data_IF_606261916428
#
_entry.id   IF_606261916428
#
_cell.length_a   1.000
_cell.length_b   1.000
_cell.length_c   1.000
_cell.angle_alpha   90.00
_cell.angle_beta   90.00
_cell.angle_gamma   90.00
#
_symmetry.space_group_name_H-M   'P 1'
#
loop_
_entity.id
_entity.type
_entity.pdbx_description
1 polymer ?
#
# COMPACT_ATOMS: atom_id res chain seq x y z
N UNK A 1 17.60 15.63 16.09
CA UNK A 1 17.81 15.78 14.27
C UNK A 1 17.18 14.41 13.99
N UNK A 2 16.37 14.36 13.24
CA UNK A 2 15.85 12.93 12.32
C UNK A 2 15.29 13.50 11.50
N UNK A 3 15.67 14.96 10.99
CA UNK A 3 14.70 15.01 9.49
C UNK A 3 15.93 15.22 8.02
N UNK A 4 16.23 14.14 7.80
CA UNK A 4 16.63 13.61 6.69
C UNK A 4 16.26 12.70 5.80
N UNK A 5 15.81 11.52 6.20
CA UNK A 5 15.79 10.28 5.57
C UNK A 5 13.75 10.16 5.18
N UNK A 6 13.65 11.01 6.03
CA UNK A 6 11.45 10.39 5.58
C UNK A 6 11.36 11.41 5.05
N UNK A 7 11.89 12.46 4.63
CA UNK A 7 11.66 13.47 3.19
C UNK A 7 11.75 12.63 2.01
N UNK A 8 13.30 11.72 1.84
CA UNK A 8 13.35 10.94 0.80
C UNK A 8 12.32 9.86 0.39
N UNK A 9 11.84 9.57 1.29
CA UNK A 9 10.70 8.66 1.21
C UNK A 9 9.40 9.45 0.43
N UNK A 10 9.32 10.64 1.00
CA UNK A 10 8.30 11.52 0.34
C UNK A 10 8.40 11.79 -0.90
N UNK A 11 9.32 12.27 -1.30
CA UNK A 11 9.79 12.81 -2.32
C UNK A 11 10.14 11.41 -3.44
N UNK A 12 9.85 10.32 -2.99
CA UNK A 12 10.06 9.01 -3.79
C UNK A 12 8.50 8.67 -3.90
N UNK A 13 7.85 9.07 -3.26
CA UNK A 13 6.63 8.27 -2.93
C UNK A 13 5.60 9.06 -3.82
N UNK A 14 5.84 10.64 -4.77
CA UNK A 14 5.81 11.07 -5.61
C UNK A 14 5.01 10.04 -6.75
N UNK A 15 5.24 8.65 -7.19
CA UNK A 15 4.91 8.15 -8.01
C UNK A 15 4.26 6.41 -7.41
N UNK A 16 2.86 6.77 -7.32
CA UNK A 16 1.97 5.96 -7.19
C UNK A 16 2.31 4.36 -8.36
N UNK A 17 2.81 5.07 -9.44
CA UNK A 17 3.47 4.07 -10.44
C UNK A 17 4.85 3.49 -9.84
N UNK A 18 5.22 3.37 -9.08
CA UNK A 18 6.58 2.82 -8.42
C UNK A 18 6.04 1.87 -7.22
N UNK A 19 4.92 1.95 -6.70
CA UNK A 19 4.34 1.23 -5.78
C UNK A 19 3.68 -0.32 -6.29
N UNK A 20 3.15 0.01 -7.69
CA UNK A 20 2.26 -0.98 -8.21
C UNK A 20 3.46 -1.92 -8.78
N UNK A 21 3.47 -3.21 -8.70
CA UNK A 21 3.91 -4.19 -9.63
C UNK A 21 3.14 -4.88 -11.03
N UNK A 22 3.66 -5.39 -11.85
CA UNK A 22 3.32 -5.83 -12.98
C UNK A 22 1.43 -5.96 -12.55
N UNK A 23 0.49 -6.66 -11.43
CA UNK A 23 -0.37 -7.09 -11.40
C UNK A 23 -1.22 -5.96 -10.75
N UNK A 24 -0.72 -4.78 -10.82
CA UNK A 24 -1.53 -3.31 -10.31
C UNK A 24 -1.93 -3.84 -8.54
N UNK A 25 -0.56 -4.29 -7.84
CA UNK A 25 -0.77 -4.63 -6.55
C UNK A 25 -0.23 -3.56 -6.27
N UNK A 26 -0.67 -2.70 -4.96
CA UNK A 26 0.11 -1.61 -3.82
C UNK A 26 1.06 -2.28 -3.11
N UNK A 27 2.10 -1.18 -2.61
CA UNK A 27 2.52 -2.01 -1.09
C UNK A 27 1.35 -2.54 -0.17
N UNK A 28 0.20 -1.68 -0.26
CA UNK A 28 -0.75 -1.92 0.51
C UNK A 28 -1.15 -3.10 0.56
N UNK A 29 -1.50 -3.93 -0.48
CA UNK A 29 -2.46 -5.02 -1.17
C UNK A 29 -0.82 -6.01 -0.84
N UNK A 30 0.28 -5.93 -0.94
CA UNK A 30 1.46 -6.88 -0.24
C UNK A 30 1.08 -7.17 1.24
N UNK A 31 1.02 -5.54 1.88
CA UNK A 31 1.13 -6.33 3.43
C UNK A 31 -0.27 -6.90 3.96
N UNK A 32 -1.21 -6.16 2.42
CA UNK A 32 -2.54 -7.10 3.71
C UNK A 32 -2.30 -8.79 3.37
N UNK A 33 -1.91 -8.99 1.81
CA UNK A 33 -1.87 -10.43 2.01
C UNK A 33 -0.53 -11.01 2.56
N UNK A 34 0.48 -10.71 3.15
CA UNK A 34 1.43 -11.11 3.62
C UNK A 34 1.15 -11.09 5.16
N UNK A 35 0.25 -10.68 5.54
CA UNK A 35 -0.79 -10.76 6.68
C UNK A 35 -0.13 -9.53 7.92
N UNK A 36 0.72 -7.85 7.19
CA UNK A 36 1.83 -7.71 7.96
C UNK A 36 0.94 -6.42 8.25
N UNK A 37 -0.21 -6.94 9.24
CA UNK A 37 -0.97 -5.80 9.57
C UNK A 37 -0.65 -4.62 10.49
N UNK A 38 0.30 -4.06 11.00
CA UNK A 38 1.12 -3.52 11.33
C UNK A 38 1.54 -2.37 10.48
N UNK A 39 2.38 -3.04 9.63
CA UNK A 39 2.83 -2.20 8.30
C UNK A 39 2.09 -2.07 7.32
N UNK A 40 0.65 -2.33 7.23
CA UNK A 40 -0.42 -2.10 6.85
C UNK A 40 -1.05 -0.50 6.92
N UNK A 41 -1.20 -0.86 8.67
CA UNK A 41 -1.67 0.60 9.61
C UNK A 41 -0.44 1.36 9.09
N UNK A 42 0.69 1.51 9.06
CA UNK A 42 1.81 2.41 8.94
C UNK A 42 2.01 3.05 7.42
N UNK A 43 1.35 2.44 6.37
CA UNK A 43 1.22 2.76 5.29
C UNK A 43 -0.01 3.77 4.88
N UNK A 44 -1.33 3.13 5.44
CA UNK A 44 -2.31 3.69 5.32
C UNK A 44 -2.55 5.29 5.93
N UNK A 45 -1.98 5.01 7.06
CA UNK A 45 -1.19 6.40 7.79
C UNK A 45 -0.36 7.67 7.84
N UNK A 46 0.35 6.57 6.37
CA UNK A 46 1.58 7.82 5.76
C UNK A 46 0.88 7.95 4.75
N UNK A 47 0.06 7.21 3.33
CA UNK A 47 -0.51 7.48 1.84
C UNK A 47 -1.85 6.67 2.47
N UNK A 48 -2.74 7.90 3.02
CA UNK A 48 -4.27 7.46 2.96
C UNK A 48 -5.16 7.08 1.44
N UNK A 49 -4.23 7.81 0.52
CA UNK A 49 -4.70 7.31 -0.99
C UNK A 49 -4.56 5.59 -1.59
N UNK A 50 -4.17 5.20 -0.68
CA UNK A 50 -3.43 3.67 -0.62
C UNK A 50 -4.67 3.20 -0.62
N UNK A 51 -5.47 3.20 0.37
CA UNK A 51 -6.94 2.49 0.77
C UNK A 51 -7.61 2.22 -0.77
N UNK A 52 -7.93 3.27 -0.86
CA UNK A 52 -8.80 3.19 -2.49
C UNK A 52 -8.21 3.04 -3.66
N UNK A 53 -6.89 2.71 -3.82
CA UNK A 53 -6.18 2.08 -4.68
C UNK A 53 -6.52 0.38 -5.72
N UNK A 54 -6.92 0.33 -6.79
CA UNK A 54 -7.39 -0.49 -7.51
C UNK A 54 -6.24 -1.58 -7.36
N UNK A 55 -6.13 -2.77 -7.59
CA UNK A 55 -5.08 -4.01 -8.60
C UNK A 55 -5.78 -4.35 -10.16
N UNK A 56 -5.29 -4.81 -11.01
CA UNK A 56 -5.80 -5.09 -12.26
C UNK A 56 -7.30 -5.86 -12.14
N UNK A 57 -7.52 -6.59 -11.12
CA UNK A 57 -8.77 -7.05 -10.91
C UNK A 57 -9.98 -5.93 -10.36
N UNK A 58 -9.66 -4.85 -10.37
CA UNK A 58 -10.67 -3.86 -9.63
C UNK A 58 -10.56 -3.87 -7.87
N UNK A 59 -9.77 -4.94 -7.13
CA UNK A 59 -9.96 -5.09 -6.06
C UNK A 59 -9.02 -4.09 -4.87
N UNK A 60 -9.91 -3.47 -3.77
CA UNK A 60 -9.16 -3.06 -3.21
C UNK A 60 -7.94 -3.87 -2.20
N UNK A 61 -6.98 -3.33 -1.58
CA UNK A 61 -6.39 -4.11 -0.16
C UNK A 61 -7.57 -4.87 0.44
N UNK A 62 -8.36 -3.74 1.47
CA UNK A 62 -9.53 -4.38 2.02
C UNK A 62 -10.16 -5.65 1.14
N UNK A 63 -10.50 -5.48 0.14
CA UNK A 63 -11.39 -6.14 -0.92
C UNK A 63 -11.08 -7.83 -1.03
N UNK A 64 -9.20 -7.15 -0.98
CA UNK A 64 -8.54 -8.91 -1.15
C UNK A 64 -8.59 -9.56 0.75
N UNK A 65 -8.28 -8.79 1.36
CA UNK A 65 -8.63 -8.97 2.91
C UNK A 65 -10.29 -10.08 3.01
N UNK A 66 -11.20 -9.19 2.86
CA UNK A 66 -12.55 -9.96 2.95
C UNK A 66 -12.68 -11.46 2.56
N UNK A 67 -11.60 -11.38 1.43
CA UNK A 67 -12.44 -12.23 0.36
C UNK A 67 -11.26 -13.69 0.56
N UNK A 68 -10.40 -13.64 1.33
CA UNK A 68 -9.48 -15.02 1.95
C UNK A 68 -10.51 -15.44 3.35
N UNK A 69 -11.53 -15.02 3.28
CA UNK A 69 -12.48 -15.93 4.29
C UNK A 69 -13.06 -17.03 3.93
N UNK A 70 -12.81 -18.07 2.37
CA UNK A 70 -13.11 -18.70 2.29
C UNK A 70 -12.83 -20.04 2.44
#
# INVERSE_FOLDING_TARGET
>A
MESGRFNLLKVAATREELLRKDDGCTILHAAIMGEHYSLAMEIVESFPNLAGALDKNGNTALNMLASKQG
#
